data_IF_753454327674
#
_entry.id   IF_753454327674
#
_cell.length_a   1.000
_cell.length_b   1.000
_cell.length_c   1.000
_cell.angle_alpha   90.00
_cell.angle_beta   90.00
_cell.angle_gamma   90.00
#
_symmetry.space_group_name_H-M   'P 1'
#
loop_
_entity.id
_entity.type
_entity.pdbx_description
1 polymer ?
#
# COMPACT_ATOMS: atom_id res chain seq x y z
N UNK A 1 14.58 -7.54 -2.13
CA UNK A 1 14.24 -8.75 -2.91
C UNK A 1 12.53 -8.31 -2.87
N UNK A 2 12.02 -8.59 -4.47
CA UNK A 2 10.80 -8.35 -4.85
C UNK A 2 10.02 -9.35 -5.30
N UNK A 3 8.80 -9.22 -5.24
CA UNK A 3 7.49 -10.45 -5.87
C UNK A 3 7.90 -10.90 -6.72
N UNK A 4 8.11 -12.31 -6.67
CA UNK A 4 8.77 -13.05 -8.02
C UNK A 4 10.01 -13.20 -7.93
N UNK A 5 11.01 -12.67 -7.41
CA UNK A 5 12.62 -12.75 -7.38
C UNK A 5 12.87 -14.22 -7.28
N UNK A 6 13.74 -15.02 -7.85
CA UNK A 6 14.34 -16.32 -7.89
C UNK A 6 15.06 -15.97 -7.08
N UNK A 7 15.02 -17.15 -5.87
CA UNK A 7 16.08 -17.24 -4.85
C UNK A 7 16.94 -18.43 -5.14
N UNK A 8 16.67 -19.19 -5.70
CA UNK A 8 17.01 -20.62 -6.01
C UNK A 8 16.23 -21.46 -7.35
N UNK A 9 16.70 -22.16 -8.42
CA UNK A 9 16.41 -22.96 -9.09
C UNK A 9 17.28 -23.67 -9.27
N UNK A 10 16.74 -25.04 -9.65
CA UNK A 10 17.92 -26.00 -9.69
C UNK A 10 16.72 -26.99 -10.74
N UNK A 11 17.16 -28.26 -11.44
CA UNK A 11 16.38 -28.49 -12.29
C UNK A 11 14.39 -29.61 -11.73
N UNK A 12 14.22 -29.18 -10.46
CA UNK A 12 13.73 -29.74 -9.64
C UNK A 12 12.63 -29.48 -8.61
N UNK A 13 12.97 -28.12 -8.26
CA UNK A 13 12.73 -26.94 -7.92
C UNK A 13 12.65 -25.73 -7.69
N UNK A 14 11.86 -24.32 -7.35
CA UNK A 14 12.73 -22.96 -7.67
C UNK A 14 11.91 -22.36 -5.69
N UNK A 15 12.67 -21.59 -5.84
CA UNK A 15 12.22 -20.33 -4.09
C UNK A 15 11.93 -19.34 -4.65
N UNK A 16 10.55 -19.28 -4.69
CA UNK A 16 10.19 -18.04 -5.29
C UNK A 16 9.91 -16.90 -4.20
N UNK A 17 9.89 -15.62 -4.22
CA UNK A 17 9.44 -14.23 -3.17
C UNK A 17 8.06 -14.23 -3.97
N UNK A 18 7.38 -14.67 -2.62
CA UNK A 18 5.55 -14.01 -3.00
C UNK A 18 6.06 -12.72 -1.87
N UNK A 19 4.69 -11.46 -2.36
CA UNK A 19 4.33 -10.94 -1.65
C UNK A 19 2.90 -11.66 -1.01
N UNK A 20 3.42 -11.05 0.83
CA UNK A 20 2.13 -11.34 1.33
C UNK A 20 1.24 -11.27 1.39
N UNK A 21 -0.28 -11.54 1.22
CA UNK A 21 -1.45 -10.62 1.27
C UNK A 21 -1.91 -9.53 2.61
N UNK A 22 -1.89 -8.77 2.55
CA UNK A 22 -2.15 -7.36 3.63
C UNK A 22 -2.99 -6.95 3.24
N UNK A 23 -4.06 -6.64 4.51
CA UNK A 23 -5.29 -5.69 4.14
C UNK A 23 -4.65 -4.20 4.23
N UNK A 24 -4.71 -3.73 3.02
CA UNK A 24 -4.38 -1.82 3.04
C UNK A 24 -5.83 -0.83 2.94
N UNK A 25 -5.31 0.16 2.87
CA UNK A 25 -6.15 1.65 2.71
C UNK A 25 -5.23 1.74 1.39
N UNK A 26 -6.59 2.13 0.40
CA UNK A 26 -5.82 2.65 -1.66
C UNK A 26 -6.87 3.71 -0.89
N UNK A 27 -6.45 4.85 -1.49
CA UNK A 27 -6.85 6.44 -1.78
C UNK A 27 -6.11 7.01 -2.61
N UNK A 28 -7.74 7.79 -3.27
CA UNK A 28 -7.38 8.72 -4.73
C UNK A 28 -8.06 9.73 -4.34
N UNK A 29 -7.07 10.85 -3.88
CA UNK A 29 -7.13 11.96 -3.72
C UNK A 29 -7.51 13.06 -5.12
N UNK A 30 -8.15 14.05 -4.29
CA UNK A 30 -9.29 14.51 -5.49
C UNK A 30 -8.35 15.49 -6.38
N UNK A 31 -7.39 16.27 -5.02
CA UNK A 31 -6.54 17.02 -5.65
C UNK A 31 -5.10 17.13 -4.95
N UNK A 32 -3.88 17.99 -5.25
CA UNK A 32 -2.57 17.84 -4.80
C UNK A 32 -2.68 18.24 -3.29
N UNK A 33 -3.42 19.20 -2.31
CA UNK A 33 -3.42 19.34 -0.87
C UNK A 33 -3.90 18.01 -0.34
N UNK A 34 -4.80 17.54 -0.69
CA UNK A 34 -5.51 16.14 -0.21
C UNK A 34 -4.14 14.90 -0.41
N UNK A 35 -3.76 14.97 -1.70
CA UNK A 35 -3.05 14.09 -1.58
C UNK A 35 -1.61 14.40 -1.29
N UNK A 36 -0.88 15.63 -0.55
CA UNK A 36 -0.08 16.53 0.20
C UNK A 36 -0.45 15.86 1.64
N UNK A 37 -1.59 16.01 1.99
CA UNK A 37 -1.88 15.90 3.33
C UNK A 37 -1.97 14.22 3.68
N UNK A 38 -2.99 13.24 2.96
CA UNK A 38 -2.65 12.17 3.21
C UNK A 38 -1.23 11.32 3.63
N UNK A 39 -0.32 12.23 2.43
CA UNK A 39 1.26 11.26 2.40
C UNK A 39 1.49 11.63 3.88
N UNK A 40 1.33 12.99 4.26
CA UNK A 40 2.15 13.78 5.39
C UNK A 40 1.53 12.65 6.75
N UNK A 41 0.29 12.42 6.74
CA UNK A 41 -0.59 11.58 7.46
C UNK A 41 -0.15 10.21 7.84
N UNK A 42 -0.12 9.78 6.65
CA UNK A 42 0.77 8.41 6.56
C UNK A 42 2.13 8.19 6.93
N UNK A 43 2.79 9.34 6.54
CA UNK A 43 4.50 9.49 7.21
C UNK A 43 4.93 9.66 8.48
N UNK A 44 3.93 10.34 8.88
CA UNK A 44 3.80 11.06 10.40
C UNK A 44 3.53 9.44 11.36
N UNK A 45 2.92 8.76 11.07
CA UNK A 45 2.88 7.21 11.49
C UNK A 45 3.81 6.69 11.40
N UNK A 46 4.36 6.50 10.51
CA UNK A 46 5.87 5.60 10.08
C UNK A 46 5.26 4.48 9.63
N UNK A 47 4.07 4.92 8.85
CA UNK A 47 3.56 3.58 8.09
C UNK A 47 4.12 3.78 6.51
N UNK A 48 4.21 2.33 5.65
CA UNK A 48 4.77 2.25 4.54
C UNK A 48 3.83 3.15 3.81
N UNK A 49 4.51 4.22 2.82
CA UNK A 49 3.91 4.63 1.70
C UNK A 49 4.07 3.93 0.31
N UNK A 50 3.31 3.64 -1.03
CA UNK A 50 3.50 3.72 -1.80
C UNK A 50 2.68 4.70 -2.98
N UNK A 51 2.91 5.37 -3.45
CA UNK A 51 2.33 6.74 -4.43
C UNK A 51 2.79 6.46 -5.80
N UNK A 52 1.52 5.84 -7.22
CA UNK A 52 1.80 5.83 -8.16
C UNK A 52 0.32 6.38 -8.96
N UNK A 53 0.64 5.89 -10.01
CA UNK A 53 -0.85 6.40 -10.72
C UNK A 53 -2.25 5.80 -10.48
N UNK A 54 -1.92 4.82 -9.61
CA UNK A 54 -3.33 3.88 -9.31
C UNK A 54 -3.57 4.65 -7.48
N UNK A 55 -3.19 6.06 -7.57
CA UNK A 55 -3.26 6.41 -5.87
C UNK A 55 -2.31 6.24 -4.68
N UNK A 56 -2.42 6.70 -3.62
CA UNK A 56 -1.52 6.15 -2.33
C UNK A 56 -2.32 5.07 -1.39
N UNK A 57 -1.30 4.35 -1.91
CA UNK A 57 -1.45 2.75 -0.52
C UNK A 57 -0.80 3.00 0.58
N UNK A 58 -1.51 2.18 1.41
CA UNK A 58 -0.05 1.85 2.35
C UNK A 58 -1.01 0.68 3.40
N UNK A 59 -0.49 -0.02 4.21
CA UNK A 59 -1.25 -1.17 5.08
C UNK A 59 -2.49 -0.68 6.23
N UNK A 60 -3.66 -1.27 6.10
CA UNK A 60 -4.59 -1.16 7.08
C UNK A 60 -4.46 -0.22 8.55
N UNK A 61 -4.71 0.67 8.84
CA UNK A 61 -4.31 1.54 10.48
C UNK A 61 -5.67 2.12 10.84
N UNK A 62 -6.05 1.31 11.71
CA UNK A 62 -7.37 1.99 12.40
C UNK A 62 -7.72 3.21 12.70
N UNK A 63 -6.46 4.06 12.89
CA UNK A 63 -6.52 5.24 13.03
C UNK A 63 -6.40 6.46 12.26
N UNK A 64 -5.77 5.85 11.30
CA UNK A 64 -5.73 6.54 10.03
C UNK A 64 -6.89 6.10 9.60
N UNK A 65 -7.78 5.14 9.37
CA UNK A 65 -8.76 5.18 8.45
C UNK A 65 -9.68 6.00 9.60
N UNK A 66 -10.02 6.05 10.56
CA UNK A 66 -10.99 6.66 11.28
C UNK A 66 -10.41 8.20 10.92
N UNK A 67 -9.54 9.29 10.95
CA UNK A 67 -8.62 10.04 10.11
C UNK A 67 -9.18 10.30 9.03
N UNK A 68 -9.09 9.42 8.14
CA UNK A 68 -9.35 9.85 6.91
C UNK A 68 -11.18 9.82 6.96
N UNK A 69 -11.88 9.10 7.28
CA UNK A 69 -13.33 9.43 7.29
C UNK A 69 -13.83 10.68 8.11
N UNK A 70 -13.10 11.23 8.71
CA UNK A 70 -13.22 12.59 9.82
C UNK A 70 -13.13 13.62 8.71
N UNK A 71 -11.82 13.41 7.66
CA UNK A 71 -12.10 14.72 6.94
C UNK A 71 -12.68 14.26 5.77
N UNK A 72 -13.56 13.24 5.55
CA UNK A 72 -14.55 13.27 4.27
C UNK A 72 -13.39 12.71 3.27
N UNK A 73 -12.33 12.10 3.46
CA UNK A 73 -11.53 11.74 2.31
C UNK A 73 -11.79 9.95 2.34
N UNK A 74 -11.83 9.71 0.31
CA UNK A 74 -12.55 8.64 -0.02
C UNK A 74 -11.70 7.95 0.23
N UNK A 75 -11.80 6.36 0.82
CA UNK A 75 -11.16 5.38 0.70
C UNK A 75 -11.21 3.85 0.20
N UNK A 76 -10.57 2.70 -0.37
CA UNK A 76 -11.06 1.60 -0.46
C UNK A 76 -10.33 0.89 0.42
N UNK A 77 -10.80 0.33 1.37
CA UNK A 77 -10.35 -1.20 2.21
C UNK A 77 -10.39 -2.36 1.25
N UNK A 78 -8.97 -3.18 1.04
CA UNK A 78 -9.12 -4.02 0.01
C UNK A 78 -8.01 -5.11 0.46
N UNK A 79 -8.11 -6.43 0.18
CA UNK A 79 -6.80 -7.59 0.41
C UNK A 79 -5.78 -6.91 -1.07
N UNK A 80 -4.85 -6.75 -1.16
CA UNK A 80 -4.12 -6.49 -1.77
C UNK A 80 -2.71 -7.29 -2.15
N UNK A 81 -2.46 -8.46 -3.14
CA UNK A 81 -0.81 -8.58 -3.44
C UNK A 81 -0.57 -7.33 -3.40
N UNK A 82 0.39 -6.92 -3.24
CA UNK A 82 1.46 -6.03 -3.53
C UNK A 82 1.94 -6.44 -5.11
N UNK A 83 1.79 -5.66 -5.96
CA UNK A 83 2.37 -5.63 -7.60
C UNK A 83 3.71 -4.69 -7.82
N UNK A 84 4.79 -5.78 -7.03
CA UNK A 84 5.53 -4.52 -7.72
C UNK A 84 5.89 -4.55 -8.93
N UNK A 85 5.67 -3.59 -9.96
CA UNK A 85 6.19 -3.13 -11.14
C UNK A 85 7.61 -3.76 -11.08
#
# INVERSE_FOLDING_TARGET
MQDGDILYLDDSRYIIVEAAKDDVIVIYPEDMTEAAFVAYEISNRHLPVSINRNGITTPYNRLLEGLLKKESIKLILTHFFHPVV
#
